data_IF_090767936787
#
_entry.id   IF_090767936787
#
_cell.length_a   1.000
_cell.length_b   1.000
_cell.length_c   1.000
_cell.angle_alpha   90.00
_cell.angle_beta   90.00
_cell.angle_gamma   90.00
#
_symmetry.space_group_name_H-M   'P 1'
#
loop_
_entity.id
_entity.type
_entity.pdbx_description
1 polymer ?
#
# COMPACT_ATOMS: atom_id res chain seq x y z
N UNK A 1 11.87 -0.66 26.44
CA UNK A 1 12.71 0.48 27.40
C UNK A 1 13.61 0.58 26.37
N UNK A 2 13.33 2.40 25.94
CA UNK A 2 14.04 3.12 25.34
C UNK A 2 15.22 3.89 25.95
N UNK A 3 16.82 3.94 25.70
CA UNK A 3 17.92 4.14 26.31
C UNK A 3 18.23 4.77 25.15
N UNK A 4 18.74 6.55 25.30
CA UNK A 4 19.32 7.16 24.10
C UNK A 4 21.18 6.62 24.48
N UNK A 5 21.40 6.11 23.79
CA UNK A 5 23.22 5.85 23.83
C UNK A 5 23.92 7.27 22.30
N UNK A 6 24.54 7.48 22.98
CA UNK A 6 25.32 9.17 22.67
C UNK A 6 26.99 8.44 21.86
N UNK A 7 27.01 8.32 20.37
CA UNK A 7 27.62 7.82 20.10
C UNK A 7 29.03 9.52 20.02
N UNK A 8 30.06 9.76 20.44
CA UNK A 8 30.87 10.53 20.67
C UNK A 8 32.07 10.34 19.93
N UNK A 9 32.45 8.75 19.01
CA UNK A 9 33.66 8.36 18.87
C UNK A 9 33.51 7.83 17.57
N UNK A 10 34.33 7.60 16.66
CA UNK A 10 34.25 6.73 15.60
C UNK A 10 34.05 5.67 16.02
N UNK A 11 33.99 5.12 16.33
CA UNK A 11 33.78 3.65 17.21
C UNK A 11 33.13 3.66 18.98
N UNK A 12 31.87 2.68 19.08
CA UNK A 12 32.00 2.93 20.72
C UNK A 12 31.24 1.52 20.78
N UNK A 13 31.46 1.31 21.79
CA UNK A 13 31.12 -0.19 22.25
C UNK A 13 30.04 0.08 23.46
N UNK A 14 28.53 -0.16 23.64
CA UNK A 14 27.38 -0.21 24.46
C UNK A 14 27.46 -1.98 24.99
N UNK A 15 27.38 -1.95 25.97
CA UNK A 15 27.09 -3.48 26.82
C UNK A 15 25.85 -3.03 28.10
N UNK A 16 25.21 -3.98 27.34
CA UNK A 16 23.46 -4.17 28.07
C UNK A 16 23.85 -5.70 28.96
N UNK A 17 23.47 -5.30 30.51
CA UNK A 17 23.45 -6.75 31.39
C UNK A 17 22.31 -6.77 31.72
N UNK A 18 22.06 -8.25 32.13
CA UNK A 18 20.90 -9.20 32.56
C UNK A 18 19.83 -9.07 31.35
N UNK A 19 20.05 -9.27 30.39
CA UNK A 19 18.99 -9.21 29.36
C UNK A 19 18.94 -10.80 28.79
N UNK A 20 17.42 -11.40 29.30
CA UNK A 20 17.00 -12.48 28.97
C UNK A 20 17.27 -13.54 27.85
N UNK A 21 16.87 -12.16 26.91
CA UNK A 21 17.61 -13.15 24.89
C UNK A 21 17.70 -12.16 24.25
N UNK A 22 18.41 -12.76 23.38
CA UNK A 22 18.82 -11.82 22.45
C UNK A 22 18.05 -10.72 21.95
N UNK A 23 18.15 -9.62 22.24
CA UNK A 23 17.00 -8.59 21.82
C UNK A 23 17.06 -8.41 20.08
N UNK A 24 15.30 -7.85 19.49
CA UNK A 24 15.75 -7.50 18.10
C UNK A 24 15.91 -5.63 18.55
N UNK A 25 16.95 -4.97 18.08
CA UNK A 25 17.43 -3.48 18.35
C UNK A 25 16.54 -2.42 17.61
N UNK A 26 15.61 -1.87 18.19
CA UNK A 26 14.79 -0.56 17.39
C UNK A 26 15.69 0.38 17.63
N UNK A 27 16.29 0.86 16.47
CA UNK A 27 17.58 1.87 16.50
C UNK A 27 16.77 3.31 15.91
N UNK A 28 17.54 4.16 16.29
CA UNK A 28 16.84 5.76 15.70
C UNK A 28 15.87 6.00 16.37
N UNK A 29 14.94 5.66 16.98
CA UNK A 29 13.43 5.73 17.78
C UNK A 29 13.50 7.48 17.98
N UNK A 30 11.78 7.85 17.57
CA UNK A 30 11.99 9.44 17.54
C UNK A 30 12.46 10.37 16.74
N UNK A 31 13.36 9.77 15.57
CA UNK A 31 14.29 10.54 14.77
C UNK A 31 15.13 10.90 15.93
N UNK A 32 15.99 10.06 16.86
CA UNK A 32 16.81 10.93 17.84
C UNK A 32 18.60 11.06 16.51
N UNK A 33 18.92 10.80 15.42
CA UNK A 33 19.81 11.29 14.77
C UNK A 33 19.43 11.25 13.15
N UNK A 34 19.84 12.37 12.22
CA UNK A 34 20.01 12.64 11.47
C UNK A 34 20.91 11.71 10.50
N UNK A 35 21.04 10.81 10.40
CA UNK A 35 21.92 10.06 9.90
C UNK A 35 21.29 9.02 9.40
N UNK A 36 21.90 8.09 7.90
CA UNK A 36 21.56 7.21 7.74
C UNK A 36 21.91 5.79 8.49
N UNK A 37 21.19 5.43 8.72
CA UNK A 37 21.25 3.96 9.56
C UNK A 37 21.67 2.61 8.87
N UNK A 38 23.23 1.88 8.91
CA UNK A 38 22.93 0.88 8.16
C UNK A 38 23.23 -0.26 9.36
N UNK A 39 22.46 -1.41 9.12
CA UNK A 39 22.30 -2.31 9.85
C UNK A 39 21.48 -3.63 9.45
N UNK A 40 22.17 -4.94 9.40
CA UNK A 40 21.58 -5.83 8.76
C UNK A 40 20.61 -6.65 9.61
N UNK A 41 19.45 -6.42 9.38
CA UNK A 41 18.37 -6.52 10.57
C UNK A 41 18.09 -8.48 9.24
N UNK A 42 17.63 -9.23 9.94
CA UNK A 42 17.26 -10.45 9.42
C UNK A 42 15.72 -10.25 8.84
N UNK A 43 15.02 -10.79 7.88
CA UNK A 43 13.88 -11.29 7.37
C UNK A 43 13.04 -11.37 8.82
N UNK A 44 13.36 -12.16 9.86
CA UNK A 44 12.71 -12.45 11.29
C UNK A 44 12.36 -11.25 12.02
N UNK A 45 13.85 -10.54 12.17
CA UNK A 45 13.69 -9.20 12.87
C UNK A 45 12.67 -8.16 12.19
N UNK A 46 12.98 -7.89 11.14
CA UNK A 46 12.18 -7.08 10.59
C UNK A 46 10.73 -7.10 10.76
N UNK A 47 10.41 -8.89 10.31
CA UNK A 47 8.85 -8.57 10.24
C UNK A 47 8.41 -8.80 12.15
N UNK A 48 9.78 -9.00 13.10
CA UNK A 48 9.23 -8.77 14.08
C UNK A 48 8.59 -7.50 14.44
N UNK A 49 9.46 -6.40 14.16
CA UNK A 49 9.70 -4.75 14.67
C UNK A 49 8.39 -4.69 14.03
N UNK A 50 8.00 -5.03 12.58
CA UNK A 50 6.95 -4.62 12.06
C UNK A 50 5.59 -4.73 12.58
N UNK A 51 5.66 -6.25 13.73
CA UNK A 51 4.54 -6.25 14.63
C UNK A 51 4.45 -5.65 15.69
N UNK A 52 5.90 -5.55 16.38
CA UNK A 52 5.68 -4.80 18.16
C UNK A 52 6.52 -3.90 18.06
N UNK A 53 7.17 -3.29 17.44
CA UNK A 53 7.46 -2.20 17.73
C UNK A 53 6.49 -1.19 18.43
N UNK A 54 7.07 -0.61 19.13
CA UNK A 54 6.26 0.60 19.21
C UNK A 54 6.54 1.98 19.26
N UNK A 55 7.45 2.13 18.38
CA UNK A 55 7.53 3.23 18.00
C UNK A 55 6.62 3.20 15.83
N UNK A 56 5.48 3.99 16.05
CA UNK A 56 5.12 3.69 14.80
C UNK A 56 5.76 3.96 13.49
N UNK A 57 7.30 4.86 13.22
CA UNK A 57 7.60 4.99 12.06
C UNK A 57 8.78 3.94 11.98
N UNK A 58 9.10 3.35 13.13
CA UNK A 58 10.11 2.42 13.08
C UNK A 58 9.25 1.14 12.66
N UNK A 59 8.21 0.94 13.32
CA UNK A 59 7.25 -0.53 12.51
C UNK A 59 7.11 -0.06 10.80
N UNK A 60 6.91 0.92 10.44
CA UNK A 60 6.40 1.84 9.02
C UNK A 60 8.04 1.24 8.10
N UNK A 61 9.06 1.71 8.90
CA UNK A 61 10.19 1.34 8.26
C UNK A 61 10.78 0.03 7.90
N UNK A 62 10.82 -0.94 9.63
CA UNK A 62 11.17 -2.05 9.28
C UNK A 62 10.20 -2.98 8.11
N UNK A 63 8.29 -2.74 8.32
CA UNK A 63 7.80 -2.98 7.19
C UNK A 63 8.40 -2.65 6.11
N UNK A 64 8.73 -1.50 5.41
CA UNK A 64 8.95 -1.00 4.13
C UNK A 64 10.48 -2.07 3.48
N UNK A 65 11.74 -2.00 4.68
CA UNK A 65 12.51 -2.84 4.44
C UNK A 65 12.19 -4.15 4.36
N UNK A 66 11.40 -5.06 4.70
CA UNK A 66 10.98 -6.44 4.61
C UNK A 66 10.75 -6.64 3.64
N UNK A 67 9.28 -5.88 2.80
CA UNK A 67 8.65 -5.75 1.73
C UNK A 67 9.74 -5.56 0.56
N UNK A 68 10.52 -4.68 0.63
CA UNK A 68 11.45 -4.19 -0.15
C UNK A 68 13.03 -5.98 -0.52
N UNK A 69 12.78 -6.30 0.75
CA UNK A 69 13.94 -7.21 0.68
C UNK A 69 12.98 -8.98 -0.17
N UNK A 70 12.10 -9.06 0.47
CA UNK A 70 11.21 -9.66 -0.50
C UNK A 70 10.93 -10.07 -1.83
N UNK A 71 10.60 -8.51 -2.48
CA UNK A 71 9.88 -8.18 -3.70
C UNK A 71 11.44 -8.43 -4.56
N UNK A 72 12.51 -8.34 -3.94
CA UNK A 72 13.96 -8.23 -4.95
C UNK A 72 13.87 -9.88 -4.93
N UNK A 73 13.90 -10.52 -3.68
CA UNK A 73 14.80 -11.70 -3.71
C UNK A 73 13.64 -12.73 -4.97
N UNK A 74 12.30 -12.12 -4.14
CA UNK A 74 11.30 -12.96 -5.41
C UNK A 74 11.17 -12.53 -7.06
N UNK A 75 11.62 -11.22 -7.43
CA UNK A 75 12.33 -10.73 -8.69
C UNK A 75 13.33 -11.88 -9.09
N UNK A 76 14.09 -11.66 -8.42
CA UNK A 76 15.06 -12.57 -8.88
C UNK A 76 14.74 -14.17 -8.84
N UNK A 77 14.10 -14.53 -8.29
CA UNK A 77 13.50 -15.87 -8.34
C UNK A 77 12.83 -15.85 -10.11
N UNK A 78 11.93 -14.93 -10.17
CA UNK A 78 11.08 -14.53 -11.58
C UNK A 78 12.15 -15.09 -12.71
N UNK A 79 13.52 -13.91 -12.35
CA UNK A 79 14.31 -14.04 -13.44
C UNK A 79 15.52 -15.28 -14.05
N UNK A 80 15.39 -16.13 -12.87
CA UNK A 80 15.83 -17.50 -13.17
C UNK A 80 15.15 -18.45 -13.00
N UNK A 81 13.20 -18.41 -13.22
CA UNK A 81 12.19 -19.08 -13.49
C UNK A 81 12.54 -19.82 -12.34
N UNK A 82 11.97 -19.80 -11.44
CA UNK A 82 12.00 -20.13 -10.44
C UNK A 82 10.26 -19.84 -9.80
N UNK A 83 9.56 -20.84 -9.04
CA UNK A 83 8.61 -20.55 -8.94
C UNK A 83 8.62 -19.27 -7.52
N UNK A 84 7.51 -18.85 -7.61
CA UNK A 84 7.37 -17.80 -6.20
C UNK A 84 7.04 -18.05 -4.93
N UNK A 85 7.50 -17.48 -3.84
CA UNK A 85 6.80 -18.01 -2.73
C UNK A 85 6.94 -16.91 -1.84
N UNK A 86 5.94 -16.70 -1.32
CA UNK A 86 4.97 -15.96 0.24
C UNK A 86 5.71 -16.13 1.33
N UNK A 87 7.08 -15.45 2.11
CA UNK A 87 7.63 -15.82 3.16
C UNK A 87 6.51 -15.84 4.70
N UNK A 88 6.46 -16.82 5.52
CA UNK A 88 6.17 -17.12 6.52
C UNK A 88 5.69 -15.65 7.66
N UNK A 89 6.80 -15.44 7.21
CA UNK A 89 7.51 -14.09 8.10
C UNK A 89 6.15 -12.58 7.55
N UNK A 90 6.15 -12.65 6.32
CA UNK A 90 5.64 -11.34 6.01
C UNK A 90 3.85 -11.54 6.45
N UNK A 91 3.34 -12.83 6.15
CA UNK A 91 1.97 -13.24 6.22
C UNK A 91 1.44 -13.15 7.98
N UNK A 92 2.98 -13.13 8.57
CA UNK A 92 2.13 -13.44 10.10
C UNK A 92 2.32 -11.89 10.81
N UNK A 93 3.18 -11.26 9.76
CA UNK A 93 3.46 -10.23 10.38
C UNK A 93 2.12 -9.04 10.19
N UNK A 94 1.55 -9.28 8.54
CA UNK A 94 0.60 -8.59 8.40
C UNK A 94 -0.47 -9.26 9.20
N UNK A 95 -1.10 -10.25 9.26
CA UNK A 95 -1.59 -10.68 10.40
C UNK A 95 -1.93 -9.95 11.78
N UNK A 96 -0.34 -9.81 12.20
CA UNK A 96 -0.69 -9.09 13.74
C UNK A 96 -0.80 -7.53 13.49
N UNK A 97 -0.80 -7.19 12.53
CA UNK A 97 -1.07 -5.65 12.51
C UNK A 97 -2.77 -5.54 11.97
N UNK A 98 -3.16 -6.72 11.23
CA UNK A 98 -4.89 -6.45 10.99
C UNK A 98 -5.19 -7.05 12.63
N UNK A 99 -5.01 -7.57 13.41
CA UNK A 99 -5.37 -7.97 14.53
C UNK A 99 -5.17 -7.22 15.67
N UNK A 100 -4.63 -5.80 15.52
CA UNK A 100 -4.45 -4.72 16.17
C UNK A 100 -5.04 -3.27 15.76
N UNK A 101 -5.37 -3.26 14.92
CA UNK A 101 -6.05 -2.59 14.51
C UNK A 101 -6.78 -1.38 15.07
N UNK A 102 -7.23 -1.42 16.11
CA UNK A 102 -7.69 -0.97 17.49
C UNK A 102 -6.42 0.15 18.31
N UNK A 103 -5.10 -0.33 17.98
CA UNK A 103 -4.08 0.40 18.73
C UNK A 103 -3.19 0.79 17.89
N UNK A 104 -3.04 1.98 18.35
CA UNK A 104 -2.62 3.03 17.34
C UNK A 104 -3.11 3.99 16.06
N UNK A 105 -2.54 4.75 15.30
CA UNK A 105 -2.57 5.55 14.22
C UNK A 105 -3.12 4.50 13.22
N UNK A 106 -4.22 4.76 12.65
CA UNK A 106 -4.69 3.82 11.66
C UNK A 106 -4.31 4.48 10.20
N UNK A 107 -3.58 5.37 9.86
CA UNK A 107 -3.25 6.00 9.08
C UNK A 107 -1.80 5.49 8.68
N UNK A 108 -1.01 5.38 10.01
CA UNK A 108 0.48 4.48 9.91
C UNK A 108 0.18 3.18 9.97
N UNK A 109 -0.62 2.71 10.16
CA UNK A 109 -0.89 0.93 9.86
C UNK A 109 -1.59 0.65 8.43
N UNK A 110 -2.38 1.66 8.09
CA UNK A 110 -2.57 2.22 6.53
C UNK A 110 -1.33 1.79 5.41
N UNK A 111 -0.33 2.99 5.95
CA UNK A 111 0.98 2.70 5.46
C UNK A 111 2.06 1.55 5.29
N UNK A 112 1.80 1.01 6.90
CA UNK A 112 2.59 0.04 6.53
C UNK A 112 2.37 -1.79 6.26
N UNK A 113 0.78 -1.68 5.58
CA UNK A 113 0.31 -2.65 4.82
C UNK A 113 0.16 -2.17 3.60
N UNK A 114 1.24 -1.09 3.20
CA UNK A 114 1.33 -0.61 1.56
C UNK A 114 2.40 -1.22 0.94
N UNK A 115 2.53 -2.06 -0.11
CA UNK A 115 3.70 -2.09 -0.76
C UNK A 115 4.60 -0.90 -1.44
N UNK A 116 5.81 -1.24 -1.35
CA UNK A 116 6.76 -0.46 -2.05
C UNK A 116 5.94 -0.07 -3.45
N UNK A 117 6.38 0.74 -4.20
CA UNK A 117 5.98 1.28 -5.10
C UNK A 117 6.65 0.51 -6.25
N UNK A 118 5.93 -0.04 -7.57
CA UNK A 118 6.91 -0.24 -8.63
C UNK A 118 8.29 0.50 -9.23
N UNK A 119 8.45 1.76 -9.42
CA UNK A 119 9.62 2.44 -9.84
C UNK A 119 10.48 2.59 -8.36
N UNK A 120 10.21 2.61 -7.30
CA UNK A 120 10.85 2.58 -6.22
C UNK A 120 11.44 1.28 -6.26
N UNK A 121 10.81 0.00 -6.38
CA UNK A 121 11.81 -1.11 -6.48
C UNK A 121 12.75 -0.79 -7.99
N UNK A 122 12.31 -0.39 -8.68
CA UNK A 122 13.18 -0.43 -9.72
C UNK A 122 14.32 0.37 -9.69
N UNK A 123 14.53 1.72 -8.79
CA UNK A 123 15.30 2.24 -8.55
C UNK A 123 16.45 1.83 -7.90
N UNK A 124 16.02 0.41 -7.00
CA UNK A 124 16.97 -0.44 -6.15
C UNK A 124 17.98 -1.82 -6.99
N UNK A 125 17.46 -2.01 -8.52
CA UNK A 125 18.11 -2.91 -9.16
C UNK A 125 18.84 -2.11 -10.10
N UNK A 126 20.31 -2.83 -10.30
CA UNK A 126 21.16 -2.20 -11.18
C UNK A 126 20.65 -2.10 -12.81
N UNK A 127 19.82 -3.30 -13.13
CA UNK A 127 19.31 -3.16 -14.54
C UNK A 127 17.38 -3.52 -14.20
N UNK A 128 16.64 -2.50 -14.71
CA UNK A 128 15.03 -2.51 -14.01
C UNK A 128 14.26 -3.88 -14.80
N UNK A 129 14.02 -4.59 -14.68
CA UNK A 129 13.22 -5.69 -14.72
C UNK A 129 11.94 -5.11 -14.86
N UNK A 130 10.99 -4.34 -15.62
CA UNK A 130 9.65 -4.24 -15.65
C UNK A 130 8.35 -5.36 -15.27
N UNK A 131 8.60 -6.19 -15.90
CA UNK A 131 7.69 -7.41 -16.20
C UNK A 131 8.28 -8.21 -14.90
N UNK A 132 9.12 -8.63 -14.10
CA UNK A 132 9.62 -9.10 -13.13
C UNK A 132 8.82 -8.57 -11.63
N UNK A 133 9.32 -6.84 -11.84
CA UNK A 133 8.85 -6.24 -10.82
C UNK A 133 7.23 -6.10 -10.71
N UNK A 134 6.39 -6.13 -11.77
CA UNK A 134 4.86 -6.27 -11.62
C UNK A 134 4.65 -7.58 -11.41
N UNK A 135 5.11 -9.13 -11.96
CA UNK A 135 4.29 -10.08 -11.66
C UNK A 135 4.78 -10.59 -10.09
N UNK A 136 6.38 -10.02 -9.49
CA UNK A 136 6.31 -10.20 -8.17
C UNK A 136 5.45 -9.33 -7.55
N UNK A 137 5.50 -8.01 -7.70
CA UNK A 137 3.83 -7.50 -6.62
C UNK A 137 2.38 -7.81 -7.15
N UNK A 138 1.85 -8.34 -8.19
CA UNK A 138 1.18 -8.78 -7.96
C UNK A 138 0.94 -10.21 -7.28
N UNK A 139 1.80 -11.40 -7.21
CA UNK A 139 1.56 -12.32 -6.74
C UNK A 139 1.90 -12.56 -5.16
N UNK A 140 2.54 -11.25 -4.21
CA UNK A 140 2.62 -11.45 -3.47
C UNK A 140 0.95 -10.68 -2.84
N UNK A 141 0.83 -9.54 -3.15
CA UNK A 141 -0.50 -9.18 -3.05
C UNK A 141 -1.84 -9.81 -3.39
N UNK A 142 -1.33 -10.84 -4.03
CA UNK A 142 -2.71 -11.58 -4.35
C UNK A 142 -2.61 -12.81 -3.66
N UNK A 143 -1.43 -13.69 -2.78
CA UNK A 143 -1.13 -14.38 -2.23
C UNK A 143 -1.98 -13.58 -0.38
N UNK A 144 -1.16 -12.77 0.04
CA UNK A 144 -1.78 -12.03 1.01
C UNK A 144 -3.05 -11.61 0.83
N UNK A 145 -3.68 -11.51 0.23
CA UNK A 145 -5.15 -11.12 0.08
C UNK A 145 -5.59 -12.55 -0.12
N UNK A 146 -5.73 -13.58 0.05
CA UNK A 146 -5.98 -15.08 -0.47
C UNK A 146 -6.25 -15.49 1.30
N UNK A 147 -4.61 -15.65 1.27
CA UNK A 147 -4.75 -15.61 2.89
C UNK A 147 -4.86 -15.26 4.72
N UNK A 148 -5.08 -13.75 3.73
CA UNK A 148 -5.42 -13.36 5.03
C UNK A 148 -6.95 -12.70 4.58
N UNK A 149 -8.05 -12.93 3.67
CA UNK A 149 -9.21 -12.75 3.26
C UNK A 149 -9.82 -12.35 4.48
N UNK A 150 -9.94 -13.17 5.33
CA UNK A 150 -11.24 -12.59 6.59
C UNK A 150 -10.71 -11.52 7.45
N UNK A 151 -9.11 -11.17 7.66
CA UNK A 151 -8.82 -10.37 8.39
C UNK A 151 -9.12 -9.39 7.47
N UNK A 152 -8.83 -9.08 6.36
CA UNK A 152 -9.00 -7.96 5.67
C UNK A 152 -10.32 -7.43 5.40
N UNK A 153 -11.23 -8.26 5.25
CA UNK A 153 -13.18 -8.37 5.40
C UNK A 153 -13.43 -7.39 6.56
N UNK A 154 -13.09 -8.45 7.59
CA UNK A 154 -12.88 -8.03 8.74
C UNK A 154 -13.21 -6.37 9.69
N UNK A 155 -11.57 -5.79 8.77
CA UNK A 155 -10.89 -4.78 8.75
C UNK A 155 -11.85 -3.46 8.41
N UNK A 156 -12.01 -4.10 6.85
CA UNK A 156 -12.77 -3.20 6.20
C UNK A 156 -14.22 -2.60 6.76
N UNK A 157 -15.03 -3.79 7.24
CA UNK A 157 -16.20 -3.38 7.96
C UNK A 157 -16.14 -2.63 9.11
N UNK A 158 -15.33 -2.85 9.95
CA UNK A 158 -15.24 -2.59 11.21
C UNK A 158 -14.63 -0.45 11.04
N UNK A 159 -13.81 -0.37 10.17
CA UNK A 159 -13.38 1.13 9.46
C UNK A 159 -14.39 1.76 8.92
N UNK A 160 -15.38 0.89 8.00
CA UNK A 160 -17.22 1.98 7.82
C UNK A 160 -17.30 3.39 8.80
N UNK A 161 -16.89 4.39 7.63
CA UNK A 161 -17.40 5.57 8.76
C UNK A 161 -19.03 5.59 8.89
N UNK A 162 -19.53 6.02 9.96
CA UNK A 162 -21.18 6.15 10.27
C UNK A 162 -21.27 7.84 10.65
N UNK A 163 -22.50 8.38 10.03
CA UNK A 163 -22.45 9.26 9.90
C UNK A 163 -22.02 10.88 9.50
N UNK A 164 -22.02 12.28 9.70
CA UNK A 164 -21.31 13.01 8.82
C UNK A 164 -20.07 12.83 8.54
N UNK A 165 -19.51 13.41 7.88
CA UNK A 165 -18.10 13.52 7.05
C UNK A 165 -17.18 14.40 8.18
N UNK A 166 -16.07 13.74 8.61
CA UNK A 166 -15.16 14.60 9.11
C UNK A 166 -13.68 14.15 8.39
N UNK A 167 -13.12 15.48 8.83
CA UNK A 167 -11.23 15.98 8.24
C UNK A 167 -10.69 15.73 9.43
N UNK A 168 -10.68 15.19 10.53
CA UNK A 168 -10.42 15.18 11.47
C UNK A 168 -9.24 13.87 10.87
N UNK A 169 -7.77 13.75 11.90
CA UNK A 169 -6.81 13.09 11.69
C UNK A 169 -7.42 10.91 11.79
N UNK A 170 -7.88 10.97 13.04
CA UNK A 170 -8.60 9.61 13.15
C UNK A 170 -9.51 9.30 11.81
N UNK A 171 -10.49 10.20 11.62
CA UNK A 171 -11.45 9.70 9.97
C UNK A 171 -10.73 10.01 8.77
N UNK A 172 -10.34 10.15 9.07
CA UNK A 172 -8.79 10.44 7.67
C UNK A 172 -8.09 9.05 7.70
N UNK A 173 -7.70 8.32 8.72
CA UNK A 173 -7.01 7.50 8.81
C UNK A 173 -7.52 5.81 8.74
N UNK A 174 -8.66 6.08 9.34
CA UNK A 174 -10.06 5.16 9.14
C UNK A 174 -10.34 4.68 7.50
N UNK A 175 -10.51 5.67 7.09
CA UNK A 175 -10.88 5.78 5.36
C UNK A 175 -9.71 5.15 4.68
N UNK A 176 -8.46 5.52 4.72
CA UNK A 176 -6.86 5.05 4.53
C UNK A 176 -6.67 3.55 4.51
N UNK A 177 -7.34 3.23 5.75
CA UNK A 177 -6.67 1.56 6.46
C UNK A 177 -7.88 1.03 5.60
N UNK A 178 -9.05 1.33 5.54
CA UNK A 178 -10.18 0.53 5.00
C UNK A 178 -9.90 0.77 3.20
N UNK A 179 -9.65 1.28 2.70
CA UNK A 179 -9.54 1.72 1.36
C UNK A 179 -8.19 0.61 0.78
N UNK A 180 -6.60 0.41 1.86
CA UNK A 180 -6.03 -0.37 1.56
C UNK A 180 -6.65 -1.80 2.20
N UNK A 181 -6.77 -2.12 2.93
CA UNK A 181 -7.78 -3.52 2.86
C UNK A 181 -8.70 -3.67 1.15
N UNK A 182 -9.47 -2.68 1.20
CA UNK A 182 -10.76 -3.15 -0.34
C UNK A 182 -9.32 -3.36 -1.80
N UNK A 183 -8.60 -2.61 -1.18
CA UNK A 183 -7.37 -2.81 -2.48
C UNK A 183 -6.57 -4.27 -2.43
N UNK A 184 -6.25 -5.39 -1.22
CA UNK A 184 -6.09 -6.29 -1.41
C UNK A 184 -7.33 -7.21 -1.47
N UNK A 185 -8.60 -6.77 -1.21
CA UNK A 185 -9.75 -7.61 -1.40
C UNK A 185 -10.20 -7.59 -2.82
N UNK A 186 -9.54 -6.85 -3.91
CA UNK A 186 -9.94 -6.79 -5.18
C UNK A 186 -8.66 -7.65 -5.78
N UNK A 187 -7.45 -7.86 -5.01
CA UNK A 187 -6.99 -9.29 -6.06
C UNK A 187 -7.39 -10.13 -6.01
N UNK A 188 -8.66 -10.27 -4.99
CA UNK A 188 -8.91 -11.85 -5.51
C UNK A 188 -10.18 -11.82 -6.73
N UNK A 189 -10.82 -10.78 -7.21
CA UNK A 189 -11.78 -10.68 -8.43
C UNK A 189 -12.80 -11.02 -8.26
N UNK A 190 -13.35 -11.47 -7.11
CA UNK A 190 -15.00 -11.92 -6.53
C UNK A 190 -16.04 -10.98 -6.89
N UNK A 191 -16.98 -11.88 -7.29
CA UNK A 191 -18.29 -10.97 -7.71
C UNK A 191 -18.55 -10.09 -6.46
N UNK A 192 -18.83 -10.57 -5.22
CA UNK A 192 -18.49 -10.15 -4.08
C UNK A 192 -18.07 -9.05 -3.69
N UNK A 193 -16.59 -9.15 -3.68
CA UNK A 193 -15.83 -7.92 -3.92
C UNK A 193 -16.52 -6.88 -4.57
N UNK A 194 -16.65 -6.96 -5.90
CA UNK A 194 -16.21 -6.42 -7.11
C UNK A 194 -18.15 -5.59 -6.50
N UNK A 195 -18.91 -6.20 -6.16
CA UNK A 195 -20.65 -5.19 -5.35
C UNK A 195 -20.12 -4.85 -4.29
N UNK A 196 -18.93 -4.80 -3.56
CA UNK A 196 -18.67 -4.39 -2.47
C UNK A 196 -17.83 -2.68 -2.78
N UNK A 197 -17.32 -3.00 -3.94
CA UNK A 197 -16.18 -1.90 -4.46
C UNK A 197 -17.68 -0.84 -5.29
N UNK A 198 -18.43 -1.12 -5.61
CA UNK A 198 -19.33 -0.35 -6.19
C UNK A 198 -20.58 0.12 -5.46
N UNK A 199 -20.94 -0.80 -4.14
CA UNK A 199 -21.80 -0.18 -3.21
C UNK A 199 -20.80 0.73 -2.34
N UNK A 200 -19.25 0.60 -2.56
CA UNK A 200 -18.78 2.15 -1.39
C UNK A 200 -18.84 3.65 -2.46
N UNK A 201 -18.81 2.66 -4.04
CA UNK A 201 -18.34 3.97 -4.88
C UNK A 201 -19.68 4.97 -4.99
N UNK A 202 -21.12 4.02 -4.54
CA UNK A 202 -22.16 4.51 -5.15
C UNK A 202 -22.80 5.33 -3.65
N UNK A 203 -22.15 5.33 -2.37
CA UNK A 203 -22.24 5.70 -1.29
C UNK A 203 -21.77 7.02 -1.29
N UNK A 204 -20.59 7.31 -1.92
CA UNK A 204 -20.88 8.62 -1.97
C UNK A 204 -20.61 9.73 -1.40
N UNK A 205 -20.19 9.84 -0.53
CA UNK A 205 -20.56 10.67 0.92
C UNK A 205 -18.92 10.79 1.10
N UNK A 206 -17.60 10.87 0.55
CA UNK A 206 -16.63 11.44 0.23
C UNK A 206 -15.57 11.43 -0.92
N UNK A 207 -15.26 11.62 -1.30
CA UNK A 207 -13.97 11.68 -2.82
C UNK A 207 -12.98 10.65 -2.24
N UNK A 208 -12.87 10.59 -1.22
CA UNK A 208 -11.36 9.63 -0.60
C UNK A 208 -11.80 8.38 -0.86
N UNK A 209 -13.17 8.17 -0.59
CA UNK A 209 -13.83 6.31 -0.89
C UNK A 209 -14.39 6.04 -2.17
N UNK A 210 -14.85 7.52 -2.87
CA UNK A 210 -15.08 7.08 -4.52
C UNK A 210 -13.71 7.04 -4.89
N UNK A 211 -12.96 7.64 -4.67
CA UNK A 211 -11.38 7.46 -5.31
C UNK A 211 -10.83 6.17 -4.95
N UNK A 212 -10.97 5.92 -4.34
CA UNK A 212 -10.82 4.14 -4.02
C UNK A 212 -10.72 3.35 -4.28
N UNK A 213 -12.58 3.25 -4.43
CA UNK A 213 -13.66 2.57 -5.02
C UNK A 213 -12.90 2.00 -6.76
N UNK A 214 -12.84 3.65 -7.05
CA UNK A 214 -12.31 3.38 -8.70
C UNK A 214 -10.83 3.36 -9.02
N UNK A 215 -9.77 3.44 -8.12
CA UNK A 215 -8.76 2.92 -8.07
C UNK A 215 -8.96 1.06 -8.34
N UNK A 216 -9.35 0.58 -7.50
CA UNK A 216 -10.00 -0.87 -7.45
C UNK A 216 -10.47 -1.04 -8.85
N UNK A 217 -11.34 -0.39 -8.97
CA UNK A 217 -12.04 -1.13 -10.58
C UNK A 217 -11.34 -0.96 -11.61
N UNK A 218 -10.52 0.17 -11.69
CA UNK A 218 -9.19 0.72 -12.78
C UNK A 218 -8.56 -0.50 -13.61
N UNK A 219 -8.66 -1.61 -12.59
CA UNK A 219 -7.64 -2.81 -12.75
C UNK A 219 -8.61 -3.90 -12.76
N UNK A 220 -9.85 -3.76 -13.06
CA UNK A 220 -10.69 -5.00 -12.91
C UNK A 220 -11.56 -5.22 -14.62
N UNK A 221 -11.66 -5.97 -15.40
CA UNK A 221 -12.59 -6.10 -16.60
C UNK A 221 -13.46 -6.21 -16.56
N UNK A 222 -14.36 -5.24 -16.01
CA UNK A 222 -15.84 -5.81 -15.96
C UNK A 222 -16.63 -4.43 -15.81
N UNK A 223 -18.22 -5.04 -15.58
CA UNK A 223 -19.17 -3.85 -16.56
C UNK A 223 -19.07 -2.83 -15.55
N UNK A 224 -18.79 -3.05 -14.17
CA UNK A 224 -19.21 -2.43 -12.79
C UNK A 224 -17.89 -1.16 -13.05
N UNK A 225 -16.76 -1.64 -13.95
CA UNK A 225 -15.87 -0.72 -14.00
C UNK A 225 -16.47 0.82 -14.90
N UNK A 226 -16.95 0.21 -16.03
CA UNK A 226 -17.26 1.22 -16.90
C UNK A 226 -18.40 2.07 -16.46
N UNK A 227 -19.41 1.58 -15.94
CA UNK A 227 -20.67 1.75 -15.70
C UNK A 227 -19.94 3.38 -14.35
N UNK A 228 -18.93 2.84 -13.34
CA UNK A 228 -18.87 4.01 -11.99
C UNK A 228 -17.73 4.94 -13.49
N UNK A 229 -17.09 4.73 -14.06
CA UNK A 229 -16.16 5.94 -14.78
C UNK A 229 -17.30 6.54 -15.48
N UNK A 230 -18.20 5.84 -16.12
CA UNK A 230 -19.41 7.17 -16.68
C UNK A 230 -20.18 8.26 -15.76
N UNK A 231 -20.29 7.22 -15.19
CA UNK A 231 -21.58 7.83 -13.85
C UNK A 231 -20.15 9.00 -12.75
N UNK A 232 -19.40 8.71 -12.65
CA UNK A 232 -17.75 9.60 -12.56
C UNK A 232 -17.98 10.88 -13.14
N UNK A 233 -17.80 10.59 -14.33
CA UNK A 233 -17.71 11.54 -15.68
C UNK A 233 -18.86 12.42 -15.64
N UNK A 234 -19.85 11.54 -15.57
CA UNK A 234 -21.36 12.73 -15.55
C UNK A 234 -21.50 13.77 -14.28
N UNK A 235 -20.74 13.34 -13.06
CA UNK A 235 -21.29 14.11 -12.03
C UNK A 235 -20.08 15.28 -12.25
N UNK A 236 -18.87 14.89 -12.79
CA UNK A 236 -18.03 15.63 -11.93
C UNK A 236 -17.38 16.48 -13.36
N UNK A 237 -18.26 16.12 -15.05
CA UNK A 237 -17.08 16.93 -15.92
C UNK A 237 -17.05 18.33 -15.84
N UNK A 238 -17.91 19.06 -15.03
CA UNK A 238 -18.25 20.24 -14.67
C UNK A 238 -16.81 21.22 -14.05
N UNK A 239 -15.67 19.90 -12.89
CA UNK A 239 -14.80 20.36 -12.46
C UNK A 239 -13.53 19.64 -13.02
N UNK A 240 -12.70 20.55 -13.81
CA UNK A 240 -11.53 20.20 -14.11
C UNK A 240 -10.49 19.77 -13.25
N UNK A 241 -10.17 19.64 -11.97
CA UNK A 241 -9.13 19.21 -11.05
C UNK A 241 -9.99 17.58 -10.36
N UNK A 242 -11.63 17.28 -10.91
CA UNK A 242 -11.84 16.28 -10.25
C UNK A 242 -11.52 15.13 -11.60
N UNK A 243 -11.53 15.89 -12.61
CA UNK A 243 -11.50 15.00 -14.09
C UNK A 243 -10.17 14.53 -14.52
N UNK A 244 -9.35 15.59 -13.56
CA UNK A 244 -8.08 15.30 -13.78
C UNK A 244 -7.77 13.96 -13.40
N UNK A 245 -8.40 13.31 -12.05
CA UNK A 245 -7.96 12.32 -11.14
C UNK A 245 -8.79 10.63 -12.25
N UNK A 246 -9.72 11.41 -13.03
CA UNK A 246 -10.34 10.54 -13.90
C UNK A 246 -10.29 10.08 -14.44
N UNK A 247 -8.81 11.12 -15.59
CA UNK A 247 -7.87 10.82 -16.76
C UNK A 247 -6.88 9.82 -16.22
N UNK A 248 -6.28 10.03 -14.72
CA UNK A 248 -5.14 9.29 -14.30
C UNK A 248 -5.78 7.70 -13.96
N UNK A 249 -6.63 7.82 -13.23
CA UNK A 249 -7.12 6.45 -12.54
C UNK A 249 -7.58 5.48 -13.89
N UNK A 250 -7.76 6.15 -15.39
CA UNK A 250 -7.84 5.54 -16.67
C UNK A 250 -6.29 4.87 -17.19
N UNK A 251 -5.56 5.92 -16.88
CA UNK A 251 -4.19 5.65 -17.52
C UNK A 251 -3.24 5.05 -16.97
N UNK A 252 -3.54 4.55 -15.80
CA UNK A 252 -2.70 3.26 -15.03
C UNK A 252 -3.38 2.39 -14.99
N UNK A 253 -4.37 1.97 -15.43
CA UNK A 253 -4.74 0.87 -15.61
C UNK A 253 -3.70 -0.26 -16.02
N UNK A 254 -3.92 -1.72 -15.59
CA UNK A 254 -2.88 -2.72 -16.06
C UNK A 254 -3.76 -3.67 -17.14
N UNK A 255 -4.96 -3.35 -17.49
CA UNK A 255 -5.56 -3.79 -18.31
C UNK A 255 -5.17 -3.60 -19.55
N UNK A 256 -5.05 -4.74 -20.80
CA UNK A 256 -4.59 -4.95 -22.24
C UNK A 256 -4.67 -3.84 -22.91
N UNK A 257 -6.20 -3.78 -22.88
CA UNK A 257 -6.37 -2.60 -24.17
C UNK A 257 -6.28 -1.10 -23.39
N UNK A 258 -5.55 -0.76 -22.48
CA UNK A 258 -5.62 0.46 -21.56
C UNK A 258 -4.62 1.68 -22.66
N UNK A 259 -3.73 1.08 -23.49
CA UNK A 259 -2.74 2.28 -24.28
C UNK A 259 -4.03 2.70 -24.96
N UNK A 260 -4.85 1.56 -26.12
CA UNK A 260 -5.91 2.00 -27.07
C UNK A 260 -6.99 3.53 -26.27
N UNK A 261 -6.95 2.92 -25.19
CA UNK A 261 -8.21 3.71 -24.28
C UNK A 261 -7.31 5.24 -24.04
N UNK A 262 -6.33 5.28 -23.75
CA UNK A 262 -5.68 6.70 -23.14
C UNK A 262 -5.66 7.43 -24.69
N UNK A 263 -5.39 6.51 -25.80
CA UNK A 263 -5.47 7.28 -27.35
C UNK A 263 -7.01 7.84 -26.88
N UNK A 264 -8.05 7.14 -27.07
CA UNK A 264 -9.25 8.00 -27.23
C UNK A 264 -9.36 8.66 -25.92
N UNK A 265 -9.17 8.88 -24.93
CA UNK A 265 -8.87 9.64 -23.87
C UNK A 265 -8.28 11.45 -24.26
N UNK A 266 -7.30 11.19 -24.78
CA UNK A 266 -6.54 12.62 -25.93
C UNK A 266 -7.52 13.09 -26.47
N UNK A 267 -8.82 12.67 -26.78
CA UNK A 267 -9.95 13.21 -28.05
C UNK A 267 -10.81 13.79 -26.62
N UNK A 268 -10.66 13.33 -25.84
CA UNK A 268 -12.20 13.53 -24.83
C UNK A 268 -11.58 15.59 -24.48
N UNK A 269 -13.35 15.92 -24.46
CA UNK A 269 -13.59 17.28 -24.43
C UNK A 269 -12.89 18.46 -23.40
N UNK A 270 -12.98 17.69 -22.46
CA UNK A 270 -12.20 18.02 -20.78
C UNK A 270 -10.76 17.53 -20.96
N UNK A 271 -10.24 16.94 -21.64
CA UNK A 271 -7.80 17.03 -22.01
C UNK A 271 -7.73 18.49 -22.58
N UNK A 272 -7.27 18.70 -21.76
CA UNK A 272 -6.18 19.91 -22.01
C UNK A 272 -4.66 19.56 -22.37
N UNK A 273 -4.51 19.31 -24.10
CA UNK A 273 -2.85 19.19 -23.91
C UNK A 273 -2.40 19.81 -24.03
N UNK A 274 -2.50 21.39 -23.82
CA UNK A 274 -1.76 22.71 -24.15
C UNK A 274 -1.15 22.80 -22.50
N UNK A 275 -2.06 22.35 -21.29
CA UNK A 275 -1.84 22.20 -19.95
C UNK A 275 -0.81 21.00 -19.33
N UNK A 276 0.81 21.51 -18.53
CA UNK A 276 1.60 20.69 -18.70
C UNK A 276 1.30 19.72 -17.33
N UNK A 277 0.08 20.40 -16.77
CA UNK A 277 -0.38 19.51 -15.19
C UNK A 277 -1.02 18.42 -15.48
N UNK A 278 -1.86 18.81 -16.86
CA UNK A 278 -2.39 17.56 -17.58
C UNK A 278 -1.98 16.45 -18.36
N UNK A 279 -0.81 16.16 -18.71
CA UNK A 279 -0.29 15.69 -19.63
C UNK A 279 0.53 14.81 -18.57
N UNK A 280 0.79 15.11 -17.57
CA UNK A 280 1.58 14.17 -16.83
C UNK A 280 0.72 12.64 -16.59
#
# INVERSE_FOLDING_TARGET
DTIILELRKQSEIFVFENIPAAPVPSLLRGFSAPVKLLFDYSIADLAFLLANDTDEFNRWEAGQQLMIRISLEQIQRFQNHEPFNLPSELENAFRSLLNQTQEGDSALLALALSFPNEPYLGELMDVIDVDAIHETRTFLRKELAQKLQPEFEKTYLEFQEEGAFKIDQQSMGRRSLKNVCLSYLSELGSLDIRKLTQTQFRKNENMTDVAGALGVLTHLDCPERETAFSEFENRWRKNTVVMDKWFALQAISCLPKTLDHVRKLTSHSAYEKNNPNKIR
#
